data_IF_314647851297
#
_entry.id   IF_314647851297
#
_cell.length_a   1.000
_cell.length_b   1.000
_cell.length_c   1.000
_cell.angle_alpha   90.00
_cell.angle_beta   90.00
_cell.angle_gamma   90.00
#
_symmetry.space_group_name_H-M   'P 1'
#
loop_
_entity.id
_entity.type
_entity.pdbx_description
1 polymer ?
#
# COMPACT_ATOMS: atom_id res chain seq x y z
N UNK A 1 -16.08 -3.35 -7.64
CA UNK A 1 -16.30 -1.99 -8.00
C UNK A 1 -17.40 -0.90 -6.95
N UNK A 2 -18.46 -1.76 -7.31
CA UNK A 2 -19.46 -1.41 -6.24
C UNK A 2 -19.78 -0.05 -4.78
N UNK A 3 -18.95 -1.18 -4.29
CA UNK A 3 -18.02 -0.77 -2.99
C UNK A 3 -17.03 0.67 -3.05
N UNK A 4 -16.38 0.74 -4.21
CA UNK A 4 -15.51 1.71 -4.34
C UNK A 4 -16.15 3.21 -4.14
N UNK A 5 -16.63 3.57 -3.34
CA UNK A 5 -17.34 5.18 -3.01
C UNK A 5 -16.61 6.19 -2.89
N UNK A 6 -17.44 7.09 -2.70
CA UNK A 6 -16.14 8.35 -2.85
C UNK A 6 -16.03 8.82 -1.15
N UNK A 7 -16.85 8.18 -0.01
CA UNK A 7 -16.62 8.57 1.58
C UNK A 7 -16.14 7.82 2.01
N UNK A 8 -16.16 6.22 2.16
CA UNK A 8 -15.56 5.42 2.72
C UNK A 8 -14.45 4.63 2.62
N UNK A 9 -14.17 4.27 0.99
CA UNK A 9 -13.23 3.45 0.19
C UNK A 9 -11.86 4.83 0.56
N UNK A 10 -11.61 6.10 0.21
CA UNK A 10 -10.38 6.84 0.26
C UNK A 10 -10.41 7.22 1.77
N UNK A 11 -10.96 6.77 2.78
CA UNK A 11 -10.45 6.80 4.09
C UNK A 11 -9.95 5.80 4.66
N UNK A 12 -10.70 5.03 4.93
CA UNK A 12 -10.19 3.70 5.23
C UNK A 12 -8.88 2.65 4.84
N UNK A 13 -9.30 2.73 3.35
CA UNK A 13 -8.16 2.39 2.73
C UNK A 13 -6.38 2.44 2.94
N UNK A 14 -6.51 4.05 2.78
CA UNK A 14 -4.99 4.38 3.75
C UNK A 14 -4.69 4.49 4.98
N UNK A 15 -5.86 4.35 5.62
CA UNK A 15 -5.98 4.50 7.34
C UNK A 15 -5.13 2.96 7.26
N UNK A 16 -5.57 2.33 7.19
CA UNK A 16 -5.47 0.18 7.51
C UNK A 16 -3.91 0.58 6.51
N UNK A 17 -3.54 0.98 5.30
CA UNK A 17 -2.58 0.84 4.28
C UNK A 17 -1.24 1.16 5.36
N UNK A 18 -1.43 2.19 5.94
CA UNK A 18 -0.40 3.17 6.22
C UNK A 18 0.51 2.56 7.60
N UNK A 19 -0.49 1.57 8.25
CA UNK A 19 -0.01 1.18 9.48
C UNK A 19 1.40 0.05 9.33
N UNK A 20 0.92 -1.19 8.07
CA UNK A 20 1.93 -1.81 7.81
C UNK A 20 3.02 -1.26 7.02
N UNK A 21 3.07 -0.19 6.12
CA UNK A 21 3.76 0.16 5.31
C UNK A 21 4.93 1.31 6.69
N UNK A 22 4.65 1.95 7.46
CA UNK A 22 5.06 2.88 9.01
C UNK A 22 5.88 1.45 9.22
N UNK A 23 5.25 0.33 10.03
CA UNK A 23 6.06 -0.75 10.84
C UNK A 23 7.26 -0.86 9.66
N UNK A 24 7.47 -1.39 7.90
CA UNK A 24 8.29 -1.89 7.86
C UNK A 24 8.96 -1.29 7.07
N UNK A 25 9.05 0.67 6.91
CA UNK A 25 10.10 1.61 7.23
C UNK A 25 10.37 1.35 8.13
N UNK A 26 10.10 1.29 9.39
CA UNK A 26 11.03 1.67 10.51
C UNK A 26 11.88 0.73 10.71
N UNK A 27 11.35 -0.85 10.53
CA UNK A 27 12.14 -1.67 10.48
C UNK A 27 13.82 -1.88 9.75
N UNK A 28 13.21 -1.43 7.84
CA UNK A 28 14.14 -1.61 7.13
C UNK A 28 15.15 -0.48 7.21
N UNK A 29 14.66 0.91 7.76
CA UNK A 29 15.83 2.10 7.69
C UNK A 29 16.29 2.16 9.39
N UNK A 30 16.00 1.78 10.16
CA UNK A 30 16.67 1.46 11.22
C UNK A 30 18.33 0.15 10.93
N UNK A 31 17.87 -0.63 11.01
CA UNK A 31 19.16 -1.50 10.68
C UNK A 31 19.88 -1.56 8.88
N UNK A 32 19.11 -1.30 7.75
CA UNK A 32 19.46 -1.20 7.15
C UNK A 32 19.95 -0.44 5.89
N UNK A 33 19.58 1.05 6.60
CA UNK A 33 19.19 2.34 5.52
C UNK A 33 18.39 2.23 4.23
N UNK A 34 17.43 1.12 4.69
CA UNK A 34 17.29 0.94 3.01
C UNK A 34 15.58 2.07 3.14
N UNK A 35 15.67 2.53 1.58
CA UNK A 35 14.31 3.53 1.66
C UNK A 35 13.17 2.96 0.78
N UNK A 36 13.38 1.69 0.49
CA UNK A 36 12.11 1.00 -0.34
C UNK A 36 11.28 0.34 0.86
N UNK A 37 10.83 0.50 2.08
CA UNK A 37 10.09 -0.32 2.99
C UNK A 37 8.25 0.07 2.92
N UNK A 38 8.07 1.18 2.61
CA UNK A 38 6.24 1.24 2.28
C UNK A 38 6.13 0.48 0.97
N UNK A 39 7.03 0.60 -0.33
CA UNK A 39 6.72 0.39 -1.30
C UNK A 39 6.77 -0.91 -1.43
N UNK A 40 7.85 -1.91 -1.20
CA UNK A 40 7.90 -3.31 -0.47
C UNK A 40 6.47 -3.63 0.26
N UNK A 41 5.71 -3.00 1.11
CA UNK A 41 4.68 -3.76 1.43
C UNK A 41 3.51 -3.28 0.54
N UNK A 42 3.17 -2.35 -0.24
CA UNK A 42 2.38 -1.88 -0.89
C UNK A 42 2.56 -3.41 -2.36
N UNK A 43 3.26 -3.33 -2.72
CA UNK A 43 3.97 -4.29 -3.68
C UNK A 43 3.42 -5.84 -3.55
N UNK A 44 3.94 -6.07 -2.52
CA UNK A 44 3.83 -7.19 -1.61
C UNK A 44 1.74 -7.73 -1.29
N UNK A 45 1.42 -6.38 -1.18
CA UNK A 45 -0.48 -6.59 -0.95
C UNK A 45 -0.53 -6.86 -2.44
N UNK A 46 -0.38 -6.08 -2.76
CA UNK A 46 -1.01 -5.68 -3.90
C UNK A 46 -0.65 -7.35 -4.96
N UNK A 47 0.72 -7.95 -5.05
CA UNK A 47 0.55 -9.26 -5.67
C UNK A 47 0.00 -9.88 -5.02
N UNK A 48 -0.55 -10.15 -3.83
CA UNK A 48 -1.12 -10.83 -3.33
C UNK A 48 -2.52 -10.55 -3.45
N UNK A 49 -3.28 -9.91 -3.56
CA UNK A 49 -4.31 -9.39 -3.93
C UNK A 49 -4.83 -10.17 -5.74
N UNK A 50 -4.13 -9.55 -6.52
CA UNK A 50 -3.74 -9.59 -7.97
C UNK A 50 -4.06 -11.42 -7.68
N UNK A 51 -3.04 -11.87 -7.23
CA UNK A 51 -2.98 -13.75 -6.84
C UNK A 51 -4.43 -14.43 -6.51
N UNK A 52 -4.80 -13.82 -5.48
CA UNK A 52 -6.09 -14.26 -4.75
C UNK A 52 -7.29 -13.91 -5.83
N UNK A 53 -7.45 -12.51 -6.48
CA UNK A 53 -8.39 -12.39 -7.87
C UNK A 53 -8.42 -12.77 -8.99
N UNK A 54 -7.07 -13.43 -9.59
CA UNK A 54 -7.14 -14.52 -10.55
C UNK A 54 -7.31 -15.86 -10.26
N UNK A 55 -6.78 -15.94 -9.56
CA UNK A 55 -6.80 -17.58 -9.33
C UNK A 55 -8.40 -18.03 -8.32
N UNK A 56 -8.72 -17.33 -7.60
CA UNK A 56 -10.39 -17.39 -6.35
C UNK A 56 -11.34 -16.99 -6.86
N UNK A 57 -11.19 -15.42 -7.67
CA UNK A 57 -12.83 -15.10 -7.99
C UNK A 57 -12.54 -15.24 -9.64
N UNK A 58 -11.80 -15.23 -9.88
CA UNK A 58 -11.92 -15.28 -11.73
C UNK A 58 -11.72 -16.54 -11.59
N UNK A 59 -10.83 -17.57 -11.63
CA UNK A 59 -10.71 -18.86 -11.96
C UNK A 59 -11.97 -20.25 -11.34
N UNK A 60 -11.79 -19.74 -10.07
CA UNK A 60 -12.47 -20.71 -9.43
C UNK A 60 -14.22 -20.17 -9.62
N UNK A 61 -14.59 -18.85 -9.11
CA UNK A 61 -15.91 -18.50 -8.89
C UNK A 61 -16.48 -17.63 -9.82
N UNK A 62 -15.76 -17.71 -11.30
CA UNK A 62 -15.82 -17.35 -12.50
C UNK A 62 -16.32 -15.32 -12.26
N UNK A 63 -16.30 -14.98 -11.35
CA UNK A 63 -16.45 -13.63 -11.01
C UNK A 63 -15.58 -12.54 -12.11
N UNK A 64 -16.25 -11.43 -13.40
CA UNK A 64 -15.50 -10.46 -13.94
C UNK A 64 -14.60 -10.18 -13.46
N UNK A 65 -13.50 -9.69 -13.71
CA UNK A 65 -12.15 -9.22 -13.09
C UNK A 65 -12.18 -7.87 -13.10
N UNK A 66 -13.20 -6.88 -13.83
CA UNK A 66 -13.57 -5.82 -13.78
C UNK A 66 -13.98 -4.89 -12.76
N UNK A 67 -15.22 -6.09 -12.03
CA UNK A 67 -15.57 -5.97 -10.68
C UNK A 67 -14.48 -5.89 -9.87
N UNK A 68 -13.72 -6.75 -9.38
CA UNK A 68 -13.02 -6.97 -8.59
C UNK A 68 -11.49 -6.64 -8.56
N UNK A 69 -11.14 -5.89 -9.10
CA UNK A 69 -9.94 -4.61 -9.16
C UNK A 69 -9.11 -4.52 -7.48
N UNK A 70 -8.16 -4.47 -7.50
CA UNK A 70 -7.57 -3.86 -6.09
C UNK A 70 -7.54 -2.64 -6.55
N UNK A 71 -6.96 -2.11 -5.09
CA UNK A 71 -6.72 -0.73 -4.97
C UNK A 71 -5.09 -0.26 -5.48
N UNK A 72 -4.87 0.69 -6.07
CA UNK A 72 -3.75 1.11 -7.07
C UNK A 72 -2.86 2.21 -5.40
N UNK A 73 -2.26 1.89 -4.24
CA UNK A 73 -1.59 2.54 -3.31
C UNK A 73 0.20 3.03 -3.63
N UNK A 74 0.59 2.52 -4.56
CA UNK A 74 1.57 2.55 -5.06
C UNK A 74 2.16 4.07 -5.16
N UNK A 75 1.62 5.13 -5.62
CA UNK A 75 2.09 6.55 -5.65
C UNK A 75 2.14 7.02 -4.07
N UNK A 76 1.53 6.67 -3.30
CA UNK A 76 1.44 6.94 -2.53
C UNK A 76 2.86 6.29 -1.18
N UNK A 77 2.64 5.16 -1.45
CA UNK A 77 4.26 4.47 -0.81
C UNK A 77 5.50 5.28 -1.78
N UNK A 78 5.32 5.12 -2.99
CA UNK A 78 6.37 5.84 -3.47
C UNK A 78 6.64 7.28 -2.89
N UNK A 79 6.25 8.58 -2.31
CA UNK A 79 5.83 9.56 -1.73
C UNK A 79 6.55 9.22 -0.50
N UNK A 80 6.17 8.60 0.11
CA UNK A 80 6.60 8.36 1.11
C UNK A 80 8.13 7.63 1.75
N UNK A 81 8.24 6.63 0.84
CA UNK A 81 9.76 6.50 0.84
C UNK A 81 10.63 7.42 0.01
N UNK A 82 10.24 8.44 -0.94
CA UNK A 82 11.02 9.36 -0.86
C UNK A 82 11.45 10.30 0.07
N UNK A 83 10.44 10.77 0.50
CA UNK A 83 9.94 12.06 1.82
C UNK A 83 11.10 11.75 3.43
N UNK A 84 11.18 10.14 3.50
CA UNK A 84 12.53 9.73 4.34
C UNK A 84 13.57 9.54 4.00
N UNK A 85 13.88 9.29 2.93
CA UNK A 85 14.85 9.30 1.97
C UNK A 85 15.81 10.73 1.89
N UNK A 86 14.90 11.59 1.77
CA UNK A 86 15.20 12.82 1.92
C UNK A 86 15.63 13.98 3.07
N UNK A 87 14.47 13.25 4.11
CA UNK A 87 14.35 14.08 5.29
C UNK A 87 15.06 13.63 6.04
N UNK A 88 15.52 12.19 6.36
CA UNK A 88 15.84 11.44 7.27
C UNK A 88 15.22 11.45 8.57
N UNK A 89 14.14 12.01 8.42
CA UNK A 89 13.04 12.02 9.95
C UNK A 89 12.23 11.95 9.83
N UNK A 90 12.10 11.11 10.79
CA UNK A 90 10.55 10.16 10.84
C UNK A 90 9.33 11.49 10.94
N UNK A 91 9.48 12.16 11.87
CA UNK A 91 8.52 13.03 12.20
C UNK A 91 8.12 14.20 11.27
N UNK A 92 8.84 14.41 10.06
CA UNK A 92 8.56 14.92 8.86
C UNK A 92 8.34 14.04 8.09
N UNK A 93 8.50 12.15 7.70
CA UNK A 93 7.93 11.81 7.30
C UNK A 93 6.39 11.13 7.60
N UNK A 94 5.87 11.57 8.80
CA UNK A 94 4.51 11.01 9.33
C UNK A 94 3.66 12.53 9.43
N UNK A 95 4.39 13.30 9.03
CA UNK A 95 3.40 14.63 8.56
C UNK A 95 3.43 14.92 7.43
N UNK A 96 4.20 14.80 6.73
CA UNK A 96 4.10 15.21 4.85
C UNK A 96 4.12 13.50 3.96
N UNK A 97 4.40 12.72 4.86
CA UNK A 97 4.14 11.17 4.15
C UNK A 97 2.44 10.49 4.29
N UNK A 98 2.39 10.98 5.36
CA UNK A 98 1.15 9.92 6.17
C UNK A 98 -0.36 11.45 5.67
#
# INVERSE_FOLDING_TARGET
>A
LDWKDRQWWPVVTPIVGITYCATIMYYLWVNYRLPFGATLCIVCLLTGEWLTRYWGFYWWSHYPINFVLPSTMIPGALVMDTVLLLTRNWMITALVGG
#
